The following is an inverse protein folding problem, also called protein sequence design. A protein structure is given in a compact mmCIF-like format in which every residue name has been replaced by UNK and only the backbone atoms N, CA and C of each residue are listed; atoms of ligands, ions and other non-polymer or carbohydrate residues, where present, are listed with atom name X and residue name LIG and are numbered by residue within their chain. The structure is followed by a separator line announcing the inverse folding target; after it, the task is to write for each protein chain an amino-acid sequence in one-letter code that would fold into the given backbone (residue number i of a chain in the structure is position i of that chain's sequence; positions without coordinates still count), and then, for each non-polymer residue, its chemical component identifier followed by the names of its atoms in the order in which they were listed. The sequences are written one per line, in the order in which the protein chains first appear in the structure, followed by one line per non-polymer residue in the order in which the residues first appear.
data_IF_619814299546
#
_entry.id   IF_619814299546
#
_cell.length_a   1.000
_cell.length_b   1.000
_cell.length_c   1.000
_cell.angle_alpha   90.00
_cell.angle_beta   90.00
_cell.angle_gamma   90.00
#
_symmetry.space_group_name_H-M   'P 1'
#
loop_
_entity.id
_entity.type
_entity.pdbx_description
1 polymer ?
#
# COMPACT_ATOMS: atom_id res chain seq x y z
N UNK A 1 -46.95 16.60 47.66
CA UNK A 1 -46.64 15.44 46.76
C UNK A 1 -46.49 16.16 45.47
N UNK A 2 -44.79 16.00 45.52
CA UNK A 2 -44.43 16.81 44.18
C UNK A 2 -44.30 15.74 43.29
N UNK A 3 -44.36 16.27 41.83
CA UNK A 3 -44.89 15.56 40.32
C UNK A 3 -43.17 15.64 39.86
N UNK A 4 -42.52 15.11 39.76
CA UNK A 4 -41.22 15.31 39.04
C UNK A 4 -41.31 14.95 37.49
N UNK A 5 -40.51 15.87 37.06
CA UNK A 5 -41.23 16.20 35.46
C UNK A 5 -40.12 15.02 34.54
N UNK A 6 -41.02 14.33 33.72
CA UNK A 6 -40.34 12.88 32.94
C UNK A 6 -39.39 13.51 31.68
N UNK A 7 -38.62 14.31 31.91
CA UNK A 7 -37.80 15.57 30.75
C UNK A 7 -36.40 14.86 30.40
N UNK A 8 -35.69 14.08 31.03
CA UNK A 8 -34.57 13.57 30.69
C UNK A 8 -33.78 12.30 30.40
N UNK A 9 -34.39 11.94 29.11
CA UNK A 9 -34.72 10.85 28.42
C UNK A 9 -33.63 10.76 26.95
N UNK A 10 -34.01 11.56 26.24
CA UNK A 10 -34.00 11.91 25.08
C UNK A 10 -31.95 12.20 24.35
N UNK A 11 -31.66 12.63 25.59
CA UNK A 11 -30.15 13.34 25.09
C UNK A 11 -28.51 12.24 25.57
N UNK A 12 -29.16 11.15 25.43
CA UNK A 12 -28.09 9.94 25.55
C UNK A 12 -27.70 9.18 24.76
N UNK A 13 -28.24 9.31 23.23
CA UNK A 13 -27.89 8.41 22.30
C UNK A 13 -27.24 8.68 21.21
N UNK A 14 -26.66 10.13 21.22
CA UNK A 14 -25.51 10.62 19.95
C UNK A 14 -24.37 10.99 19.97
N UNK A 15 -23.95 10.39 21.35
CA UNK A 15 -22.23 9.95 21.12
C UNK A 15 -21.60 8.70 20.39
N UNK A 16 -21.82 8.26 20.26
CA UNK A 16 -21.44 6.50 19.30
C UNK A 16 -20.85 7.31 18.01
N UNK A 17 -21.16 7.82 17.24
CA UNK A 17 -20.62 7.70 16.09
C UNK A 17 -19.60 8.47 15.34
N UNK A 18 -18.02 8.34 16.00
CA UNK A 18 -17.01 8.95 15.36
C UNK A 18 -15.50 7.96 15.47
N UNK A 19 -15.93 7.01 15.56
CA UNK A 19 -14.68 5.89 15.59
C UNK A 19 -14.65 5.47 14.04
N UNK A 20 -14.09 6.87 13.43
CA UNK A 20 -13.55 6.50 12.12
C UNK A 20 -11.94 7.06 11.91
N UNK A 21 -11.37 6.09 12.43
CA UNK A 21 -10.36 6.14 12.22
C UNK A 21 -9.24 5.66 10.59
N UNK A 22 -8.89 6.48 10.16
CA UNK A 22 -7.87 5.83 8.99
C UNK A 22 -6.82 4.85 9.30
N UNK A 23 -6.57 3.83 8.83
CA UNK A 23 -5.90 2.86 9.42
C UNK A 23 -4.33 3.60 8.63
N UNK A 24 -2.83 3.30 9.61
CA UNK A 24 -1.69 3.83 9.20
C UNK A 24 -1.45 3.12 7.94
N UNK A 25 -0.48 3.00 6.91
CA UNK A 25 0.63 2.22 6.27
C UNK A 25 1.31 1.72 7.66
N UNK A 26 2.14 0.54 7.65
CA UNK A 26 2.82 -0.04 8.28
C UNK A 26 4.10 -0.38 7.52
N UNK A 27 5.22 -0.34 8.33
CA UNK A 27 6.62 -0.69 7.68
C UNK A 27 7.34 -1.09 8.67
N UNK A 28 8.25 -2.09 8.43
CA UNK A 28 9.66 -2.12 9.24
C UNK A 28 10.55 -1.17 8.24
N UNK A 29 11.53 -0.87 9.11
CA UNK A 29 13.19 -0.65 8.10
C UNK A 29 13.67 -1.56 7.03
N UNK A 30 14.03 -1.38 6.21
CA UNK A 30 14.30 -1.84 4.68
C UNK A 30 15.38 -1.40 4.40
N UNK A 31 16.67 -2.18 3.99
CA UNK A 31 18.33 -1.19 3.44
C UNK A 31 17.88 -2.13 1.58
N UNK A 32 17.31 -0.94 1.16
CA UNK A 32 17.36 -0.72 -0.03
C UNK A 32 18.99 -0.64 -1.06
N UNK A 33 18.91 -1.91 -1.72
CA UNK A 33 20.22 -1.64 -2.74
C UNK A 33 19.71 -1.09 -3.85
N UNK A 34 19.96 0.25 -4.35
CA UNK A 34 20.00 0.75 -5.89
C UNK A 34 20.96 0.18 -6.78
N UNK A 35 19.77 0.02 -7.89
CA UNK A 35 20.18 -0.68 -9.23
C UNK A 35 21.45 0.41 -9.29
N UNK A 36 23.03 -0.28 -9.79
CA UNK A 36 23.81 0.46 -10.04
C UNK A 36 23.84 1.53 -11.47
N UNK A 37 24.03 2.82 -11.73
CA UNK A 37 24.42 3.92 -12.25
C UNK A 37 24.32 3.16 -13.73
N UNK A 38 25.31 2.77 -14.07
CA UNK A 38 25.67 2.16 -15.08
C UNK A 38 24.95 0.95 -15.88
N UNK A 39 24.40 0.07 -15.16
CA UNK A 39 23.15 -0.68 -15.69
C UNK A 39 22.27 -0.27 -16.00
N UNK A 40 21.86 -1.38 -17.02
CA UNK A 40 19.89 -0.31 -17.86
C UNK A 40 19.32 -1.07 -17.04
N UNK A 41 18.54 -0.01 -16.63
CA UNK A 41 17.07 -0.73 -15.63
C UNK A 41 16.15 -1.46 -16.81
N UNK A 42 15.93 -2.41 -16.89
CA UNK A 42 14.68 -2.71 -17.51
C UNK A 42 13.01 -2.58 -17.26
N UNK A 43 12.65 -2.64 -18.36
CA UNK A 43 11.01 -2.04 -17.53
C UNK A 43 10.33 -3.32 -18.54
N UNK A 44 9.33 -3.82 -17.53
CA UNK A 44 8.59 -5.12 -17.20
C UNK A 44 6.89 -4.19 -17.25
N UNK A 45 6.16 -5.09 -18.10
CA UNK A 45 4.85 -4.87 -18.51
C UNK A 45 3.84 -5.79 -17.80
N UNK A 46 3.05 -5.06 -16.67
CA UNK A 46 2.29 -6.01 -16.04
C UNK A 46 1.03 -6.65 -16.92
N UNK A 47 0.81 -8.12 -17.34
CA UNK A 47 -0.32 -8.81 -18.35
C UNK A 47 -1.83 -8.36 -17.95
N UNK A 48 -1.98 -8.84 -16.86
CA UNK A 48 -3.30 -8.51 -15.92
C UNK A 48 -3.85 -7.70 -14.93
N UNK A 49 -5.03 -7.40 -15.21
CA UNK A 49 -5.36 -6.17 -13.82
C UNK A 49 -5.05 -7.12 -12.41
N UNK A 50 -4.37 -6.29 -11.36
CA UNK A 50 -4.50 -6.65 -10.39
C UNK A 50 -4.76 -6.13 -9.08
N UNK A 51 -5.92 -6.74 -8.24
CA UNK A 51 -6.46 -5.65 -7.44
C UNK A 51 -6.10 -5.93 -6.41
N UNK A 52 -5.20 -4.74 -5.28
CA UNK A 52 -4.26 -5.05 -4.23
C UNK A 52 -5.77 -4.49 -2.72
N UNK A 53 -5.49 -5.69 -1.80
CA UNK A 53 -6.48 -4.99 -0.30
C UNK A 53 -4.85 -4.39 0.23
N UNK A 54 -5.26 -3.28 0.99
CA UNK A 54 -4.05 -2.89 1.66
C UNK A 54 -4.52 -3.39 3.07
N UNK A 55 -3.37 -3.38 3.82
CA UNK A 55 -4.20 -3.76 5.39
C UNK A 55 -4.76 -2.10 6.09
N UNK A 56 -5.16 -1.58 5.48
CA UNK A 56 -5.55 -0.17 5.94
C UNK A 56 -6.12 -0.29 5.71
N UNK A 57 -7.48 -0.99 4.61
CA UNK A 57 -8.79 -1.23 4.14
C UNK A 57 -8.98 -0.29 3.04
N UNK A 58 -7.69 0.17 2.42
CA UNK A 58 -7.82 0.60 0.75
C UNK A 58 -7.97 -0.49 -0.13
N UNK A 59 -8.38 0.13 -0.97
CA UNK A 59 -8.24 -1.02 -2.52
C UNK A 59 -7.12 -0.24 -3.31
N UNK A 60 -5.85 -1.39 -3.79
CA UNK A 60 -5.26 -0.48 -5.29
C UNK A 60 -5.36 -1.02 -6.20
N UNK A 61 -5.83 -0.69 -7.48
CA UNK A 61 -5.47 -1.44 -9.08
C UNK A 61 -4.13 -1.01 -9.51
N UNK A 62 -3.26 -2.33 -9.71
CA UNK A 62 -2.46 -2.26 -11.24
C UNK A 62 -3.16 -2.69 -12.17
N UNK A 63 -3.13 -1.63 -12.95
CA UNK A 63 -3.66 -1.64 -14.26
C UNK A 63 -2.84 -2.68 -15.10
N UNK A 64 -3.85 -3.28 -16.25
CA UNK A 64 -2.97 -3.97 -16.98
C UNK A 64 -2.83 -3.21 -18.34
N UNK A 65 -1.15 -4.13 -18.79
CA UNK A 65 -0.27 -2.65 -19.31
C UNK A 65 0.27 -1.82 -18.54
N UNK A 66 0.13 -1.46 -17.49
CA UNK A 66 1.07 -0.36 -16.33
C UNK A 66 2.49 -1.01 -16.45
N UNK A 67 3.82 -0.14 -16.54
CA UNK A 67 5.33 -0.24 -16.80
C UNK A 67 5.71 -0.12 -15.48
N UNK A 68 6.79 -0.95 -15.41
CA UNK A 68 7.55 -1.03 -13.45
C UNK A 68 8.52 -1.28 -13.98
N UNK A 69 9.61 -0.11 -13.82
CA UNK A 69 11.13 -0.07 -13.93
C UNK A 69 11.74 -0.87 -12.78
N UNK A 70 12.83 -1.46 -12.96
CA UNK A 70 13.28 -2.35 -11.99
C UNK A 70 14.45 -0.89 -11.72
N UNK A 71 14.32 -0.80 -10.04
CA UNK A 71 14.86 -0.08 -9.12
C UNK A 71 16.26 -0.17 -8.47
N UNK A 72 16.37 -1.47 -7.99
CA UNK A 72 16.94 -2.61 -6.77
C UNK A 72 16.61 -3.29 -6.13
N UNK A 73 17.10 -3.76 -5.17
CA UNK A 73 16.42 -5.00 -4.44
C UNK A 73 16.31 -4.41 -2.74
N UNK A 74 15.48 -5.24 -2.34
CA UNK A 74 15.84 -5.52 -0.77
C UNK A 74 15.67 -7.23 -0.27
N UNK A 75 15.44 -7.31 0.81
CA UNK A 75 15.98 -8.46 1.41
C UNK A 75 14.78 -9.38 1.11
N UNK A 76 13.49 -8.60 1.05
CA UNK A 76 12.33 -9.44 0.62
C UNK A 76 12.04 -9.57 -0.96
N UNK A 77 12.97 -9.26 -1.78
CA UNK A 77 12.54 -9.01 -3.26
C UNK A 77 13.17 -7.96 -4.32
N UNK A 78 13.05 -8.09 -5.44
CA UNK A 78 13.28 -6.80 -6.42
C UNK A 78 12.36 -6.23 -6.22
N UNK A 79 12.69 -4.77 -6.51
CA UNK A 79 12.06 -3.42 -6.41
C UNK A 79 11.99 -2.47 -7.62
N UNK A 80 10.05 -2.79 -7.63
CA UNK A 80 10.02 -1.72 -9.20
C UNK A 80 9.26 -0.40 -8.58
N UNK A 81 10.22 0.63 -9.48
CA UNK A 81 8.88 1.68 -9.27
C UNK A 81 7.85 2.02 -10.72
N UNK A 82 7.11 2.67 -10.50
CA UNK A 82 6.43 3.17 -11.93
C UNK A 82 6.57 3.65 -12.69
N UNK A 83 6.71 3.55 -13.79
CA UNK A 83 7.38 3.83 -15.21
C UNK A 83 6.97 5.22 -15.75
N UNK A 84 7.74 6.79 -15.35
CA UNK A 84 7.10 7.99 -15.92
C UNK A 84 5.48 8.12 -14.95
N UNK A 85 5.48 7.50 -13.90
CA UNK A 85 4.05 7.59 -13.23
C UNK A 85 4.73 7.59 -11.79
N UNK A 86 3.62 8.08 -10.63
CA UNK A 86 4.15 7.91 -9.00
C UNK A 86 2.61 6.51 -8.59
N UNK A 87 3.31 5.58 -7.91
CA UNK A 87 2.33 4.84 -7.31
C UNK A 87 2.97 5.40 -5.89
N UNK A 88 1.05 5.32 -5.39
CA UNK A 88 1.09 5.47 -3.31
C UNK A 88 0.45 3.83 -2.86
N UNK A 89 0.51 4.54 -1.51
CA UNK A 89 -0.23 3.65 -0.54
C UNK A 89 -1.30 4.47 -0.43
N UNK A 90 -2.45 4.21 0.69
CA UNK A 90 -3.76 4.91 1.23
C UNK A 90 -3.70 4.68 2.45
N UNK A 91 -3.72 5.54 3.76
CA UNK A 91 -3.97 5.46 4.79
C UNK A 91 -4.35 6.11 5.55
N UNK A 92 -4.21 6.43 6.83
CA UNK A 92 -4.08 8.13 7.23
C UNK A 92 -3.23 8.84 6.56
N UNK A 93 -1.96 8.46 5.77
CA UNK A 93 -1.63 9.32 5.09
C UNK A 93 -1.31 8.61 3.41
N UNK A 94 -0.75 9.21 2.38
CA UNK A 94 -0.14 8.94 1.69
C UNK A 94 1.12 8.60 1.32
N UNK A 95 1.68 7.65 1.00
CA UNK A 95 3.30 7.44 0.85
C UNK A 95 3.42 7.09 -0.51
N UNK A 96 4.78 7.12 -1.10
CA UNK A 96 5.02 6.69 -2.51
C UNK A 96 5.08 5.08 -2.41
N UNK A 97 5.38 4.51 -2.88
CA UNK A 97 5.51 3.04 -3.29
C UNK A 97 5.80 2.34 -4.27
N UNK A 98 7.03 1.49 -3.81
CA UNK A 98 7.28 0.37 -5.42
C UNK A 98 7.10 -0.94 -4.84
N UNK A 99 7.05 -1.53 -6.03
CA UNK A 99 6.82 -2.86 -5.56
C UNK A 99 7.31 -3.73 -5.37
N UNK A 100 7.32 -4.57 -4.41
CA UNK A 100 8.42 -5.70 -4.13
C UNK A 100 8.08 -7.45 -4.62
N UNK A 101 9.09 -7.56 -5.33
CA UNK A 101 8.49 -9.24 -5.99
C UNK A 101 9.30 -9.85 -6.15
N UNK A 102 9.05 -10.89 -5.49
CA UNK A 102 10.03 -12.34 -5.39
C UNK A 102 9.00 -13.71 -5.36
N UNK A 103 9.75 -14.16 -6.75
CA UNK A 103 9.32 -15.69 -7.08
C UNK A 103 7.65 -15.38 -8.02
N UNK A 104 8.06 -14.59 -8.56
CA UNK A 104 6.14 -14.14 -9.18
C UNK A 104 5.52 -13.38 -8.50
N UNK A 105 5.51 -13.25 -7.61
CA UNK A 105 4.53 -12.57 -6.77
C UNK A 105 4.51 -11.50 -5.93
N UNK A 106 4.01 -10.57 -6.08
CA UNK A 106 4.15 -9.12 -5.26
C UNK A 106 4.05 -9.56 -3.84
N UNK A 107 4.94 -9.58 -2.84
CA UNK A 107 5.03 -9.60 -1.74
C UNK A 107 5.09 -8.58 -0.93
N UNK A 108 4.86 -7.08 -1.00
CA UNK A 108 4.77 -5.78 -0.59
C UNK A 108 5.29 -4.97 -1.23
N UNK A 109 5.30 -3.53 -0.71
CA UNK A 109 6.04 -2.40 -1.01
C UNK A 109 7.28 -2.11 -0.12
N UNK A 110 7.91 -1.43 -0.69
CA UNK A 110 9.46 -0.48 -0.69
C UNK A 110 8.59 1.04 -0.76
N UNK A 111 9.24 1.78 0.57
CA UNK A 111 8.38 3.15 0.71
C UNK A 111 10.06 4.13 0.68
N UNK A 112 10.16 4.21 0.01
CA UNK A 112 11.48 5.21 -0.43
C UNK A 112 11.72 6.48 0.37
N UNK A 113 10.79 7.21 0.95
CA UNK A 113 10.57 7.91 1.74
C UNK A 113 11.28 7.48 3.26
N UNK A 114 10.16 6.93 3.70
CA UNK A 114 10.39 6.17 4.89
C UNK A 114 11.45 5.01 4.89
N UNK A 115 12.35 4.66 4.07
CA UNK A 115 13.51 3.50 3.91
C UNK A 115 12.65 1.85 4.56
N UNK A 116 11.86 1.93 4.14
CA UNK A 116 10.73 0.64 4.81
C UNK A 116 10.14 -0.20 3.73
N UNK A 117 9.69 -1.15 4.10
CA UNK A 117 9.20 -2.74 3.63
C UNK A 117 7.72 -2.65 4.22
N UNK A 118 6.92 -2.02 3.72
CA UNK A 118 4.86 -2.70 3.90
C UNK A 118 5.10 -3.52 3.21
N UNK A 119 4.36 -4.95 4.74
CA UNK A 119 3.79 -6.49 3.73
C UNK A 119 2.46 -6.25 3.51
N UNK A 120 2.14 -7.16 2.20
CA UNK A 120 1.01 -7.68 2.05
C UNK A 120 0.52 -8.83 2.61
N UNK A 121 -0.69 -8.65 3.09
CA UNK A 121 -1.26 -10.26 3.79
C UNK A 121 -1.35 -11.13 2.65
N UNK A 122 -1.68 -10.54 1.52
CA UNK A 122 -1.93 -11.79 0.59
C UNK A 122 -1.47 -11.93 -0.99
N UNK A 123 -0.98 -13.21 -0.88
CA UNK A 123 -0.16 -13.73 -2.27
C UNK A 123 -0.55 -12.83 -3.46
N UNK A 124 0.06 -12.26 -4.49
CA UNK A 124 -0.76 -12.17 -6.03
C UNK A 124 0.26 -12.29 -6.89
N UNK A 125 -0.41 -13.14 -7.86
CA UNK A 125 0.53 -13.90 -8.57
C UNK A 125 0.99 -12.76 -9.33
N UNK A 126 1.85 -12.29 -9.48
CA UNK A 126 2.49 -10.89 -10.49
C UNK A 126 3.06 -11.71 -11.49
N UNK A 127 2.91 -11.95 -12.88
CA UNK A 127 2.99 -12.36 -14.35
C UNK A 127 3.52 -11.01 -15.07
N UNK A 128 4.24 -10.87 -15.58
CA UNK A 128 4.84 -10.13 -16.68
C UNK A 128 5.77 -10.61 -17.71
N UNK A 129 5.67 -9.36 -19.15
CA UNK A 129 6.15 -9.60 -19.87
C UNK A 129 6.98 -8.08 -20.26
N UNK A 130 8.89 -8.95 -20.63
CA UNK A 130 9.39 -7.77 -20.83
C UNK A 130 9.53 -7.41 -22.42
#
# INVERSE_FOLDING_TARGET
MAILPTATRVFAFSLLLLAGCASNVTYAPSNFAPLASDASPHVIKLDKQVEIRLPTGYTRTLKAGSQWRFAGTVAQGDVYRAYQDVFTLEGAHVHEAYLVVASDYLTGFYLPVEHGFSPLDQKISFTFHQ
#
